data_IF_982906718448
#
_entry.id   IF_982906718448
#
_cell.length_a   1.000
_cell.length_b   1.000
_cell.length_c   1.000
_cell.angle_alpha   90.00
_cell.angle_beta   90.00
_cell.angle_gamma   90.00
#
_symmetry.space_group_name_H-M   'P 1'
#
loop_
_entity.id
_entity.type
_entity.pdbx_description
1 polymer ?
#
# COMPACT_ATOMS: atom_id res chain seq x y z
N UNK A 1 -28.77 -9.39 10.92
CA UNK A 1 -28.14 -8.71 9.71
C UNK A 1 -27.65 -7.22 10.46
N UNK A 2 -28.34 -6.17 11.37
CA UNK A 2 -27.38 -5.04 11.58
C UNK A 2 -26.58 -5.56 12.46
N UNK A 3 -26.52 -6.23 13.74
CA UNK A 3 -25.76 -6.10 14.21
C UNK A 3 -24.40 -6.95 13.77
N UNK A 4 -24.67 -7.72 12.84
CA UNK A 4 -23.25 -8.07 11.92
C UNK A 4 -23.31 -7.41 11.38
N UNK A 5 -23.08 -6.30 10.77
CA UNK A 5 -22.49 -4.93 9.95
C UNK A 5 -22.35 -4.00 11.48
N UNK A 6 -22.51 -3.70 12.47
CA UNK A 6 -21.94 -3.27 14.14
C UNK A 6 -21.24 -3.82 14.92
N UNK A 7 -20.87 -5.23 14.80
CA UNK A 7 -19.80 -6.26 15.18
C UNK A 7 -18.47 -5.65 13.83
N UNK A 8 -18.72 -5.97 13.18
CA UNK A 8 -17.33 -5.91 11.62
C UNK A 8 -16.83 -4.35 11.88
N UNK A 9 -17.76 -3.45 12.10
CA UNK A 9 -17.13 -1.91 12.14
C UNK A 9 -16.50 -1.80 13.58
N UNK A 10 -16.89 -2.47 14.37
CA UNK A 10 -16.21 -2.26 15.87
C UNK A 10 -14.45 -3.08 15.51
N UNK A 11 -14.38 -4.02 14.41
CA UNK A 11 -13.38 -4.67 13.76
C UNK A 11 -12.45 -3.89 12.72
N UNK A 12 -12.95 -2.34 12.42
CA UNK A 12 -12.80 -1.90 11.71
C UNK A 12 -13.23 -1.90 10.22
N UNK A 13 -13.98 -3.06 10.08
CA UNK A 13 -14.45 -3.01 9.06
C UNK A 13 -16.07 -2.43 8.59
N UNK A 14 -15.70 -1.30 7.47
CA UNK A 14 -17.00 -0.67 7.33
C UNK A 14 -17.82 -1.51 5.88
N UNK A 15 -18.96 -2.26 6.29
CA UNK A 15 -19.76 -2.23 4.55
C UNK A 15 -20.47 -1.59 4.38
N UNK A 16 -19.97 -1.68 3.13
CA UNK A 16 -21.44 -0.49 2.48
C UNK A 16 -22.54 -1.02 2.11
N UNK A 17 -22.83 -2.36 1.90
CA UNK A 17 -23.99 -3.08 1.51
C UNK A 17 -23.93 -4.29 2.74
N UNK A 18 -25.67 -4.41 3.01
CA UNK A 18 -25.99 -5.27 3.59
C UNK A 18 -25.76 -7.14 3.63
N UNK A 19 -25.52 -7.59 2.12
CA UNK A 19 -25.26 -8.41 1.68
C UNK A 19 -23.80 -9.40 1.52
N UNK A 20 -23.13 -8.43 1.36
CA UNK A 20 -22.00 -8.79 1.93
C UNK A 20 -21.12 -9.59 2.67
N UNK A 21 -21.95 -9.72 4.18
CA UNK A 21 -21.67 -10.78 4.58
C UNK A 21 -21.92 -12.14 5.20
N UNK A 22 -22.75 -12.40 3.37
CA UNK A 22 -23.38 -13.77 3.07
C UNK A 22 -21.90 -14.24 2.38
N UNK A 23 -21.90 -12.80 1.32
CA UNK A 23 -21.07 -13.02 0.26
C UNK A 23 -19.62 -13.57 1.04
N UNK A 24 -19.25 -13.03 1.50
CA UNK A 24 -17.64 -13.27 2.62
C UNK A 24 -18.28 -14.81 3.19
N UNK A 25 -19.01 -15.15 4.00
CA UNK A 25 -19.40 -16.18 4.33
C UNK A 25 -18.61 -17.49 3.09
N UNK A 26 -19.29 -17.51 2.32
CA UNK A 26 -19.17 -18.20 1.20
C UNK A 26 -18.19 -17.82 0.52
N UNK A 27 -16.74 -17.45 0.64
CA UNK A 27 -15.96 -17.02 -0.21
C UNK A 27 -14.55 -17.94 -0.38
N UNK A 28 -14.29 -18.86 -1.50
CA UNK A 28 -13.75 -19.57 -1.88
C UNK A 28 -11.60 -19.15 -1.75
N UNK A 29 -11.55 -17.94 -2.79
CA UNK A 29 -10.25 -17.12 -2.78
C UNK A 29 -10.60 -15.95 -2.62
N UNK A 30 -9.56 -15.31 -1.52
CA UNK A 30 -9.40 -14.16 -1.56
C UNK A 30 -8.47 -13.37 -2.79
N UNK A 31 -8.34 -12.41 -3.29
CA UNK A 31 -7.44 -11.95 -4.06
C UNK A 31 -7.01 -10.83 -3.10
N UNK A 32 -5.72 -10.84 -2.58
CA UNK A 32 -5.24 -9.35 -2.27
C UNK A 32 -4.19 -8.39 -2.86
N UNK A 33 -4.51 -7.26 -3.11
CA UNK A 33 -3.41 -6.44 -3.71
C UNK A 33 -2.09 -6.63 -2.65
N UNK A 34 -0.46 -6.85 -3.66
CA UNK A 34 0.33 -6.76 -2.77
C UNK A 34 0.72 -5.12 -2.09
N UNK A 35 0.46 -4.54 -2.91
CA UNK A 35 0.88 -3.04 -2.29
C UNK A 35 0.13 -2.60 -1.64
N UNK A 36 -0.01 -1.85 -0.23
CA UNK A 36 -0.85 -0.95 0.08
C UNK A 36 -1.62 -2.23 0.96
N UNK A 37 -1.91 -3.30 1.20
CA UNK A 37 -2.51 -4.81 1.87
C UNK A 37 -1.82 -5.46 2.27
N UNK A 38 -1.01 -6.53 1.43
CA UNK A 38 0.51 -6.84 2.29
C UNK A 38 1.53 -6.46 2.31
N UNK A 39 2.06 -5.68 1.72
CA UNK A 39 2.69 -4.72 2.31
C UNK A 39 3.19 -3.58 2.86
N UNK A 40 3.57 -2.43 3.81
CA UNK A 40 3.68 -1.49 4.23
C UNK A 40 3.84 -0.56 3.29
N UNK A 41 3.77 -0.48 2.40
CA UNK A 41 3.86 0.71 1.18
C UNK A 41 5.38 1.44 1.52
N UNK A 42 6.32 1.18 3.06
CA UNK A 42 7.56 1.54 2.72
C UNK A 42 8.35 1.27 1.94
N UNK A 43 8.46 1.62 0.78
CA UNK A 43 10.23 2.13 -0.09
C UNK A 43 11.42 2.22 0.64
N UNK A 44 12.39 1.34 0.11
CA UNK A 44 13.61 1.61 0.44
C UNK A 44 14.37 1.32 -0.60
N UNK A 45 15.47 2.14 -0.24
CA UNK A 45 16.44 1.55 -1.49
C UNK A 45 17.96 2.07 -0.87
N UNK A 46 18.50 0.85 -1.09
CA UNK A 46 19.79 0.55 -0.83
C UNK A 46 20.87 0.85 -2.00
N UNK A 47 21.55 1.83 -0.99
CA UNK A 47 22.22 2.78 -2.23
C UNK A 47 23.68 1.88 -2.83
N UNK A 48 23.51 0.97 -2.47
CA UNK A 48 24.84 0.01 -2.98
C UNK A 48 24.06 -0.70 -4.90
N UNK A 49 23.18 -0.57 -4.77
CA UNK A 49 22.28 -1.16 -6.12
C UNK A 49 22.30 -0.16 -7.21
N UNK A 50 22.07 1.44 -6.62
CA UNK A 50 22.31 2.77 -7.57
C UNK A 50 23.72 2.70 -8.50
N UNK A 51 22.64 2.13 -9.77
CA UNK A 51 23.71 2.70 -10.81
C UNK A 51 23.21 4.01 -11.49
N UNK A 52 24.38 5.17 -11.96
CA UNK A 52 23.80 5.82 -12.51
C UNK A 52 24.57 5.91 -14.15
N UNK A 53 23.75 6.44 -15.43
CA UNK A 53 24.32 6.61 -16.21
C UNK A 53 24.28 7.54 -17.17
N UNK A 54 24.24 8.92 -16.51
CA UNK A 54 24.34 9.99 -16.58
C UNK A 54 25.99 10.50 -16.08
N UNK A 55 27.05 11.38 -16.95
CA UNK A 55 28.15 11.80 -17.24
C UNK A 55 28.10 12.99 -16.09
N UNK A 56 29.33 12.98 -15.14
CA UNK A 56 29.23 14.04 -14.01
C UNK A 56 28.23 13.97 -13.18
N UNK A 57 27.49 12.74 -12.93
CA UNK A 57 26.42 12.87 -11.77
C UNK A 57 26.73 11.27 -10.74
N UNK A 58 27.08 11.93 -9.58
CA UNK A 58 27.23 10.43 -8.63
C UNK A 58 25.74 10.44 -8.05
N UNK A 59 25.65 8.99 -7.34
CA UNK A 59 24.85 8.27 -6.73
C UNK A 59 23.72 9.26 -5.82
N UNK A 60 24.84 10.12 -4.88
CA UNK A 60 24.08 10.94 -4.19
C UNK A 60 22.82 12.17 -4.84
N UNK A 61 23.53 12.58 -5.76
CA UNK A 61 22.82 13.88 -6.51
C UNK A 61 21.82 12.82 -7.15
N UNK A 62 21.78 11.87 -7.51
CA UNK A 62 20.28 11.08 -8.38
C UNK A 62 19.42 11.32 -6.78
N UNK A 63 19.96 10.62 -5.51
CA UNK A 63 18.94 10.47 -4.51
C UNK A 63 18.60 12.17 -4.33
N UNK A 64 18.80 13.36 -4.09
CA UNK A 64 19.04 14.40 -4.06
C UNK A 64 17.63 14.87 -4.84
N UNK A 65 18.33 14.82 -6.30
CA UNK A 65 16.72 15.08 -7.43
C UNK A 65 15.37 14.12 -7.32
N UNK A 66 15.70 12.82 -6.66
CA UNK A 66 14.34 12.25 -6.87
C UNK A 66 13.54 12.90 -5.27
N UNK A 67 14.89 13.08 -4.48
CA UNK A 67 13.55 13.77 -3.26
C UNK A 67 12.99 15.46 -3.34
N UNK A 68 13.91 16.06 -4.31
CA UNK A 68 13.15 17.08 -5.09
C UNK A 68 11.72 17.27 -6.33
N UNK A 69 12.37 15.94 -6.81
CA UNK A 69 10.74 15.64 -7.36
C UNK A 69 10.03 14.82 -6.71
N UNK A 70 10.33 14.82 -5.28
CA UNK A 70 9.13 14.39 -4.70
C UNK A 70 8.38 15.23 -3.64
N UNK A 71 7.09 15.13 -3.46
CA UNK A 71 6.09 16.19 -2.09
C UNK A 71 7.17 15.39 -0.95
N UNK A 72 6.66 16.24 0.04
CA UNK A 72 6.83 15.80 1.54
C UNK A 72 5.70 15.07 2.18
N UNK A 73 4.85 15.52 1.84
CA UNK A 73 3.33 15.11 1.96
C UNK A 73 3.04 13.45 0.87
N UNK A 74 3.43 12.44 1.59
CA UNK A 74 3.01 10.85 1.26
C UNK A 74 2.15 10.41 2.57
#
# INVERSE_FOLDING_TARGET
MAIGSHRLSQQGAIMKRKTAIEEMAGMNVLCSDKTGTLTLNKLSIDKNFIEVFAKGVNKEHVILFAAWASRTEN
#
